data_IF_756947420725
#
_entry.id   IF_756947420725
#
_cell.length_a   1.000
_cell.length_b   1.000
_cell.length_c   1.000
_cell.angle_alpha   90.00
_cell.angle_beta   90.00
_cell.angle_gamma   90.00
#
_symmetry.space_group_name_H-M   'P 1'
#
loop_
_entity.id
_entity.type
_entity.pdbx_description
1 polymer ?
#
# COMPACT_ATOMS: atom_id res chain seq x y z
N UNK A 1 -12.96 18.83 -31.20
CA UNK A 1 -11.87 18.86 -30.33
C UNK A 1 -12.23 19.01 -28.66
N UNK A 2 -12.02 17.76 -28.28
CA UNK A 2 -12.91 17.36 -26.83
C UNK A 2 -11.87 18.08 -25.54
N UNK A 3 -12.10 18.07 -24.56
CA UNK A 3 -12.25 18.79 -22.96
C UNK A 3 -10.64 18.72 -23.25
N UNK A 4 -9.79 17.76 -23.12
CA UNK A 4 -8.36 17.28 -22.80
C UNK A 4 -7.54 18.11 -23.16
N UNK A 5 -7.83 18.40 -24.50
CA UNK A 5 -7.02 18.98 -25.80
C UNK A 5 -7.18 20.56 -25.76
N UNK A 6 -8.44 20.90 -25.31
CA UNK A 6 -8.44 22.39 -25.16
C UNK A 6 -7.86 22.80 -24.27
N UNK A 7 -7.94 22.13 -23.19
CA UNK A 7 -7.25 22.47 -21.80
C UNK A 7 -5.75 22.51 -21.93
N UNK A 8 -4.87 21.48 -22.61
CA UNK A 8 -3.53 21.23 -22.64
C UNK A 8 -3.14 21.99 -23.43
N UNK A 9 -3.68 22.79 -24.47
CA UNK A 9 -3.45 23.85 -25.23
C UNK A 9 -3.38 24.88 -24.85
N UNK A 10 -4.55 25.37 -23.85
CA UNK A 10 -4.80 26.81 -22.84
C UNK A 10 -3.35 26.95 -21.74
N UNK A 11 -3.55 25.51 -21.17
CA UNK A 11 -1.98 25.87 -20.00
C UNK A 11 -1.20 25.47 -20.41
N UNK A 12 -0.63 25.32 -21.60
CA UNK A 12 1.20 24.65 -22.30
C UNK A 12 1.36 26.15 -22.68
N UNK A 13 0.13 27.12 -23.07
CA UNK A 13 0.43 28.15 -23.50
C UNK A 13 0.86 28.95 -22.19
N UNK A 14 -0.14 28.95 -21.21
CA UNK A 14 0.13 29.86 -19.94
C UNK A 14 1.43 29.85 -19.66
N UNK A 15 1.76 28.17 -19.38
CA UNK A 15 3.05 27.76 -18.56
C UNK A 15 4.54 28.40 -19.95
N UNK A 16 4.35 28.41 -20.62
CA UNK A 16 4.92 29.33 -21.71
C UNK A 16 5.68 31.10 -21.41
N UNK A 17 4.40 31.25 -20.77
CA UNK A 17 4.15 33.08 -20.30
C UNK A 17 4.89 33.42 -19.53
N UNK A 18 4.25 32.17 -18.54
CA UNK A 18 4.57 32.40 -16.78
C UNK A 18 6.14 31.82 -16.74
N UNK A 19 6.79 31.36 -17.91
CA UNK A 19 8.44 30.84 -17.70
C UNK A 19 8.26 29.81 -16.80
N UNK A 20 7.06 28.79 -16.74
CA UNK A 20 6.94 27.35 -15.84
C UNK A 20 7.87 26.48 -15.79
N UNK A 21 8.61 26.10 -14.54
CA UNK A 21 9.57 25.20 -15.09
C UNK A 21 8.98 24.07 -15.17
N UNK A 22 9.82 22.67 -16.15
CA UNK A 22 9.40 21.61 -15.97
C UNK A 22 10.17 20.84 -15.78
N UNK A 23 11.22 20.77 -15.10
CA UNK A 23 12.22 20.14 -14.48
C UNK A 23 11.82 18.50 -14.21
N UNK A 24 10.74 18.69 -13.04
CA UNK A 24 9.49 17.61 -12.71
C UNK A 24 8.44 17.54 -12.65
N UNK A 25 7.68 16.73 -13.27
CA UNK A 25 6.01 16.51 -13.21
C UNK A 25 5.93 15.64 -12.64
N UNK A 26 4.56 15.81 -11.88
CA UNK A 26 3.88 15.23 -11.00
C UNK A 26 2.74 14.49 -11.42
N UNK A 27 2.37 12.95 -11.76
CA UNK A 27 1.36 12.43 -12.30
C UNK A 27 0.40 11.80 -11.27
N UNK A 28 -1.03 12.51 -10.64
CA UNK A 28 -1.40 11.92 -9.82
C UNK A 28 -2.84 11.78 -10.46
N UNK A 29 -3.81 10.92 -9.78
CA UNK A 29 -5.43 10.97 -10.17
C UNK A 29 -6.06 11.04 -8.94
N UNK A 30 -7.12 11.60 -9.09
CA UNK A 30 -7.78 11.80 -8.27
C UNK A 30 -9.52 11.43 -8.49
N UNK A 31 -10.82 11.01 -7.68
CA UNK A 31 -11.95 11.31 -7.97
C UNK A 31 -12.94 12.18 -7.47
N UNK A 32 -13.82 12.62 -7.83
CA UNK A 32 -14.68 13.47 -7.91
C UNK A 32 -16.06 13.02 -7.82
N UNK A 33 -16.58 13.20 -6.49
CA UNK A 33 -18.24 12.81 -6.16
C UNK A 33 -19.16 13.43 -6.85
N UNK A 34 -19.90 13.17 -6.71
CA UNK A 34 -20.93 13.97 -7.68
C UNK A 34 -22.52 13.52 -7.19
N UNK A 35 -23.47 14.49 -7.64
CA UNK A 35 -24.97 14.11 -7.28
C UNK A 35 -26.12 14.34 -8.31
N UNK A 36 -26.54 13.53 -8.52
CA UNK A 36 -27.78 13.71 -9.48
C UNK A 36 -27.74 12.51 -9.90
N UNK A 37 -29.17 12.59 -11.22
CA UNK A 37 -29.11 10.68 -11.61
C UNK A 37 -28.65 10.31 -12.55
N UNK A 38 -27.79 11.17 -13.15
CA UNK A 38 -26.87 10.90 -14.45
C UNK A 38 -27.23 9.45 -15.30
N UNK A 39 -27.97 9.99 -16.30
CA UNK A 39 -28.42 8.91 -17.58
C UNK A 39 -27.19 8.35 -18.04
N UNK A 40 -26.77 7.00 -17.70
CA UNK A 40 -26.23 6.22 -19.06
C UNK A 40 -26.72 6.71 -20.22
N UNK A 41 -25.45 7.32 -21.65
CA UNK A 41 -25.72 7.79 -22.77
C UNK A 41 -25.65 6.30 -23.94
N UNK A 42 -26.96 5.97 -24.65
CA UNK A 42 -26.83 5.28 -25.01
C UNK A 42 -25.48 5.55 -26.10
N UNK A 43 -24.59 4.62 -26.42
CA UNK A 43 -23.25 4.25 -27.04
C UNK A 43 -23.25 4.48 -28.60
N UNK A 44 -23.84 5.47 -29.33
CA UNK A 44 -24.23 5.91 -30.48
C UNK A 44 -22.77 6.44 -31.06
N UNK A 45 -22.08 6.12 -31.56
CA UNK A 45 -21.06 6.21 -32.90
C UNK A 45 -19.89 7.73 -32.10
N UNK A 46 -19.50 7.05 -30.78
CA UNK A 46 -19.14 9.00 -30.63
C UNK A 46 -17.33 8.50 -31.04
N UNK A 47 -16.70 9.04 -31.50
CA UNK A 47 -15.11 9.06 -31.84
C UNK A 47 -14.66 8.99 -30.37
N UNK A 48 -13.31 8.37 -30.67
CA UNK A 48 -12.63 7.63 -29.13
C UNK A 48 -12.18 9.78 -28.42
N UNK A 49 -12.04 10.45 -29.55
CA UNK A 49 -11.73 11.83 -28.80
C UNK A 49 -12.87 12.72 -28.42
N UNK A 50 -13.76 12.44 -28.05
CA UNK A 50 -15.24 13.03 -27.82
C UNK A 50 -16.25 11.78 -27.37
N UNK A 51 -15.71 10.67 -26.56
CA UNK A 51 -16.65 9.66 -25.79
C UNK A 51 -16.73 10.16 -24.59
N UNK A 52 -17.90 10.22 -24.15
CA UNK A 52 -18.07 10.87 -22.80
C UNK A 52 -18.05 9.75 -21.55
N UNK A 53 -17.48 10.63 -20.65
CA UNK A 53 -17.11 8.75 -19.22
C UNK A 53 -18.59 8.99 -18.82
N UNK A 54 -18.26 7.67 -18.40
CA UNK A 54 -19.41 7.11 -17.60
C UNK A 54 -19.21 7.42 -15.66
N UNK A 55 -20.60 8.26 -15.44
CA UNK A 55 -20.62 8.58 -13.63
C UNK A 55 -20.94 7.86 -13.41
N UNK A 56 -20.47 6.63 -12.57
CA UNK A 56 -20.23 5.85 -12.08
C UNK A 56 -20.19 5.84 -10.26
N UNK A 57 -20.54 4.48 -9.29
CA UNK A 57 -20.06 4.59 -8.16
C UNK A 57 -18.80 3.83 -8.33
N UNK A 58 -17.89 3.83 -7.14
CA UNK A 58 -16.82 3.49 -7.46
C UNK A 58 -15.69 3.05 -6.11
N UNK A 59 -14.61 3.39 -6.18
CA UNK A 59 -13.36 3.27 -4.58
C UNK A 59 -13.89 5.01 -3.99
N UNK A 60 -14.35 5.34 -3.09
CA UNK A 60 -14.42 6.63 -2.60
C UNK A 60 -13.52 6.98 -1.47
N UNK A 61 -12.44 7.79 -1.36
CA UNK A 61 -11.48 8.24 -1.17
C UNK A 61 -11.96 9.23 0.03
N UNK A 62 -13.07 9.96 -0.21
CA UNK A 62 -13.76 10.71 0.60
C UNK A 62 -14.74 10.26 1.76
N UNK A 63 -14.26 9.10 1.50
CA UNK A 63 -15.63 8.35 2.86
C UNK A 63 -16.98 8.57 2.18
N UNK A 64 -17.45 8.45 1.06
CA UNK A 64 -18.64 8.51 0.19
C UNK A 64 -19.05 7.61 -0.94
N UNK A 65 -18.84 6.02 -0.67
CA UNK A 65 -19.62 5.29 -1.37
C UNK A 65 -20.94 5.28 -2.17
N UNK A 66 -21.85 5.84 -1.41
CA UNK A 66 -23.21 6.36 -2.05
C UNK A 66 -23.46 7.33 -3.25
N UNK A 67 -22.01 8.33 -3.33
CA UNK A 67 -22.10 8.94 -4.40
C UNK A 67 -21.49 8.29 -5.86
N UNK A 68 -21.99 8.88 -6.80
CA UNK A 68 -21.61 8.49 -8.16
C UNK A 68 -20.36 9.04 -8.30
N UNK A 69 -18.92 9.18 -8.93
CA UNK A 69 -18.05 10.06 -9.24
C UNK A 69 -17.25 9.80 -10.85
N UNK A 70 -16.53 10.19 -10.87
CA UNK A 70 -15.29 10.41 -12.16
C UNK A 70 -14.00 10.78 -11.78
N UNK A 71 -13.51 10.36 -12.68
CA UNK A 71 -11.65 10.41 -11.93
C UNK A 71 -11.28 11.40 -12.79
N UNK A 72 -10.37 12.05 -12.21
CA UNK A 72 -9.48 13.45 -13.00
C UNK A 72 -8.29 13.03 -12.70
N UNK A 73 -7.37 12.41 -13.55
CA UNK A 73 -5.42 12.33 -13.61
C UNK A 73 -5.12 13.65 -14.07
N UNK A 74 -4.26 14.02 -13.18
CA UNK A 74 -3.50 15.52 -14.04
C UNK A 74 -2.02 15.13 -14.05
N UNK A 75 -1.16 15.82 -14.37
CA UNK A 75 0.32 16.14 -14.76
C UNK A 75 0.22 17.48 -14.14
N UNK A 76 0.85 17.95 -13.09
CA UNK A 76 1.30 19.05 -13.04
C UNK A 76 3.05 19.35 -12.80
N UNK A 77 3.44 20.15 -12.88
CA UNK A 77 4.87 21.22 -12.82
C UNK A 77 5.40 20.43 -11.38
N UNK A 78 6.28 20.54 -11.21
CA UNK A 78 7.10 20.37 -9.80
C UNK A 78 7.53 21.79 -9.35
N UNK A 79 7.87 22.76 -10.36
CA UNK A 79 7.54 24.17 -9.71
C UNK A 79 6.36 24.51 -9.64
N UNK A 80 5.64 24.35 -8.47
CA UNK A 80 4.91 25.16 -7.60
C UNK A 80 3.21 24.66 -8.49
N UNK A 81 3.16 23.13 -8.44
CA UNK A 81 2.36 22.27 -9.19
C UNK A 81 1.25 22.64 -10.05
N UNK A 82 1.50 23.65 -10.89
CA UNK A 82 0.69 23.94 -12.02
C UNK A 82 0.22 22.50 -12.75
N UNK A 83 -0.54 22.69 -13.11
CA UNK A 83 -1.29 21.85 -14.11
C UNK A 83 -0.87 21.78 -15.37
N UNK A 84 0.05 20.66 -15.98
CA UNK A 84 -0.07 20.57 -17.25
C UNK A 84 -0.95 19.86 -18.61
N UNK A 85 -1.52 19.03 -17.97
CA UNK A 85 -2.45 18.27 -18.43
C UNK A 85 -3.58 17.61 -17.61
N UNK A 86 -4.54 17.68 -17.86
CA UNK A 86 -5.55 16.80 -17.44
C UNK A 86 -6.51 15.35 -18.42
N UNK A 87 -6.64 14.58 -17.80
CA UNK A 87 -7.98 13.56 -18.46
C UNK A 87 -8.81 12.90 -17.77
N UNK A 88 -9.97 13.16 -18.02
CA UNK A 88 -11.26 12.78 -16.90
C UNK A 88 -11.54 11.50 -17.23
N UNK A 89 -11.72 10.49 -16.54
CA UNK A 89 -12.19 9.01 -16.48
C UNK A 89 -13.41 8.34 -16.22
N UNK A 90 -13.77 7.21 -16.49
CA UNK A 90 -14.89 6.61 -15.60
C UNK A 90 -15.19 6.90 -14.09
N UNK A 91 -16.32 6.51 -13.52
CA UNK A 91 -15.97 6.46 -12.29
C UNK A 91 -15.13 5.42 -11.22
N UNK A 92 -15.33 4.32 -12.05
CA UNK A 92 -14.95 3.47 -11.46
C UNK A 92 -13.61 2.84 -12.23
N UNK A 93 -13.08 3.68 -12.54
CA UNK A 93 -11.69 3.58 -13.12
C UNK A 93 -10.76 3.31 -12.41
N UNK A 94 -9.42 2.00 -12.76
CA UNK A 94 -8.52 2.26 -11.80
C UNK A 94 -7.09 2.70 -12.25
N UNK A 95 -6.41 3.27 -11.70
CA UNK A 95 -5.08 3.95 -12.10
C UNK A 95 -4.33 2.88 -12.55
N UNK A 96 -3.78 1.41 -12.41
CA UNK A 96 -3.25 1.12 -12.50
C UNK A 96 -3.11 0.43 -14.22
N UNK A 97 -4.70 0.83 -14.49
CA UNK A 97 -4.57 0.33 -16.09
C UNK A 97 -5.00 1.60 -16.86
N UNK A 98 -4.86 2.92 -16.37
CA UNK A 98 -5.48 4.04 -17.23
C UNK A 98 -3.42 4.63 -17.24
N UNK A 99 -2.88 4.35 -16.44
CA UNK A 99 -1.22 5.04 -16.51
C UNK A 99 -0.83 4.57 -17.97
N UNK A 100 -1.05 3.35 -18.39
CA UNK A 100 0.02 2.99 -19.86
C UNK A 100 -0.82 4.11 -20.76
N UNK A 101 -1.87 4.61 -20.59
CA UNK A 101 -2.54 5.12 -22.03
C UNK A 101 -2.01 6.82 -21.39
N UNK A 102 -2.05 7.51 -20.17
CA UNK A 102 -1.84 8.54 -19.81
C UNK A 102 -0.55 9.10 -20.40
N UNK A 103 0.15 8.04 -19.79
CA UNK A 103 1.79 8.13 -20.31
C UNK A 103 2.11 8.26 -22.39
N UNK A 104 1.55 7.91 -22.99
CA UNK A 104 1.40 7.77 -24.20
C UNK A 104 1.07 8.94 -24.50
N UNK A 105 -0.33 9.50 -23.83
CA UNK A 105 -0.86 10.39 -24.62
C UNK A 105 -0.37 11.64 -24.41
N UNK A 106 0.55 11.61 -23.33
CA UNK A 106 1.34 12.80 -22.65
C UNK A 106 3.07 12.60 -23.67
N UNK A 107 3.33 11.49 -23.81
CA UNK A 107 4.61 11.64 -24.40
C UNK A 107 4.18 12.00 -25.98
N UNK A 108 2.97 12.12 -26.43
CA UNK A 108 2.69 12.58 -27.71
C UNK A 108 2.38 14.38 -28.03
N UNK A 109 2.04 14.97 -26.61
CA UNK A 109 1.29 15.82 -26.39
C UNK A 109 2.21 17.21 -25.87
N UNK A 110 2.94 16.41 -24.76
CA UNK A 110 3.90 17.14 -23.91
C UNK A 110 5.61 16.72 -24.11
N UNK A 111 6.05 17.89 -23.65
CA UNK A 111 7.85 17.86 -23.49
C UNK A 111 7.66 16.64 -22.12
N UNK A 112 8.09 15.29 -22.10
CA UNK A 112 8.48 14.81 -21.52
C UNK A 112 9.99 14.67 -20.83
N UNK A 113 10.56 15.44 -21.24
CA UNK A 113 12.11 15.63 -20.53
C UNK A 113 11.92 16.05 -19.50
N UNK A 114 12.84 15.45 -18.41
CA UNK A 114 12.85 15.70 -16.99
C UNK A 114 12.51 14.50 -16.51
N UNK A 115 12.06 14.60 -14.71
CA UNK A 115 11.93 13.42 -13.91
C UNK A 115 10.18 13.88 -13.98
N UNK A 116 9.42 12.20 -14.51
CA UNK A 116 7.98 11.78 -14.12
C UNK A 116 7.73 11.10 -12.65
N UNK A 117 7.41 11.67 -11.53
CA UNK A 117 6.83 11.61 -10.49
C UNK A 117 5.49 11.04 -10.30
N UNK A 118 5.57 9.58 -9.82
CA UNK A 118 4.40 8.89 -10.12
C UNK A 118 4.31 7.85 -8.60
N UNK A 119 2.94 8.12 -8.28
CA UNK A 119 3.04 7.14 -6.97
C UNK A 119 2.98 5.69 -7.22
N UNK A 120 2.88 4.92 -6.21
CA UNK A 120 2.93 3.34 -6.23
C UNK A 120 2.28 2.54 -6.86
N UNK A 121 1.35 2.87 -7.42
CA UNK A 121 0.27 1.95 -8.21
C UNK A 121 0.58 2.34 -9.55
N UNK A 122 1.79 3.10 -10.21
CA UNK A 122 2.56 2.85 -11.61
C UNK A 122 3.25 2.00 -11.52
N UNK A 123 3.99 1.21 -10.23
CA UNK A 123 4.96 0.52 -10.17
C UNK A 123 4.30 -1.47 -10.50
N UNK A 124 3.47 -1.02 -11.64
CA UNK A 124 3.45 -3.12 -12.26
C UNK A 124 4.59 -3.11 -13.27
N UNK A 125 4.68 -4.29 -13.32
CA UNK A 125 5.77 -5.34 -14.74
C UNK A 125 5.26 -3.88 -16.13
N UNK A 126 4.17 -4.23 -16.41
CA UNK A 126 3.49 -3.26 -17.79
C UNK A 126 3.82 -2.21 -17.65
N UNK A 127 3.74 -1.16 -16.65
CA UNK A 127 3.54 0.19 -16.84
C UNK A 127 5.21 0.39 -16.63
N UNK A 128 5.91 -0.25 -16.04
CA UNK A 128 7.44 -0.14 -15.91
C UNK A 128 8.27 -0.22 -17.03
N UNK A 129 7.47 -1.19 -17.88
CA UNK A 129 8.22 -1.93 -19.65
C UNK A 129 7.97 -0.49 -20.50
N UNK A 130 6.45 -0.06 -19.99
CA UNK A 130 6.03 1.28 -21.26
C UNK A 130 7.18 2.50 -20.82
N UNK A 131 7.19 2.74 -19.43
CA UNK A 131 7.90 4.09 -19.13
C UNK A 131 9.50 3.99 -19.62
N UNK A 132 10.14 2.91 -20.27
CA UNK A 132 11.65 3.10 -20.58
C UNK A 132 11.99 4.22 -21.17
N UNK A 133 11.51 4.91 -22.17
CA UNK A 133 11.99 6.15 -22.34
C UNK A 133 11.35 7.30 -21.90
N UNK A 134 11.08 7.23 -20.80
CA UNK A 134 11.26 8.48 -19.62
C UNK A 134 11.67 8.05 -18.91
N UNK A 135 12.16 9.63 -17.88
CA UNK A 135 12.79 9.22 -16.82
C UNK A 135 11.61 9.41 -15.58
N UNK A 136 11.85 8.22 -14.96
CA UNK A 136 10.70 8.40 -13.81
C UNK A 136 11.10 8.10 -12.53
N UNK A 137 10.06 8.37 -11.21
CA UNK A 137 10.68 8.11 -9.53
C UNK A 137 9.03 7.66 -9.37
N UNK A 138 8.86 6.55 -8.97
CA UNK A 138 7.98 5.78 -8.26
C UNK A 138 8.29 5.09 -7.33
N UNK A 139 6.99 5.00 -5.81
CA UNK A 139 7.55 3.85 -4.84
C UNK A 139 7.38 2.78 -5.17
N UNK A 140 8.51 1.93 -4.68
CA UNK A 140 8.29 0.29 -5.01
C UNK A 140 7.41 -0.20 -4.26
N UNK A 141 6.25 -0.94 -4.17
CA UNK A 141 5.72 -1.82 -3.31
C UNK A 141 6.39 -2.95 -2.52
N UNK A 142 5.85 -2.65 -1.03
CA UNK A 142 7.15 -3.67 0.10
C UNK A 142 6.75 -4.94 -0.17
N UNK A 143 5.66 -5.55 -0.92
CA UNK A 143 6.07 -6.89 -1.18
C UNK A 143 7.34 -7.20 -2.34
N UNK A 144 7.61 -6.39 -3.19
CA UNK A 144 8.53 -6.13 -4.00
C UNK A 144 10.19 -6.19 -3.36
N UNK A 145 10.42 -5.71 -2.60
CA UNK A 145 11.31 -5.35 -1.52
C UNK A 145 11.68 -5.80 -0.80
N UNK A 146 11.24 -6.93 -0.37
CA UNK A 146 11.21 -7.38 0.99
C UNK A 146 12.41 -8.36 1.09
N UNK A 147 13.03 -8.80 0.35
CA UNK A 147 13.99 -9.81 0.39
C UNK A 147 15.45 -9.05 -0.05
N UNK A 148 15.33 -7.85 -0.75
CA UNK A 148 16.27 -6.91 -0.83
C UNK A 148 16.23 -6.29 0.55
N UNK A 149 15.21 -5.80 1.33
CA UNK A 149 15.42 -5.03 2.62
C UNK A 149 16.00 -5.99 3.24
N UNK A 150 15.80 -7.02 3.82
CA UNK A 150 16.11 -7.92 4.40
C UNK A 150 18.55 -8.24 4.20
N UNK A 151 18.58 -7.89 3.02
CA UNK A 151 19.62 -8.09 2.55
C UNK A 151 20.35 -7.20 2.52
N UNK A 152 20.44 -6.35 3.19
CA UNK A 152 21.67 -5.06 3.01
C UNK A 152 21.95 -5.24 4.22
N UNK A 153 23.20 -5.40 4.93
CA UNK A 153 24.41 -5.03 5.88
C UNK A 153 24.63 -3.64 6.16
N UNK A 154 24.39 -3.84 7.47
CA UNK A 154 24.79 -2.30 7.92
C UNK A 154 25.95 -1.06 7.42
N UNK A 155 27.46 -1.92 7.36
CA UNK A 155 28.24 -1.70 6.82
C UNK A 155 27.42 -0.28 5.04
N UNK A 156 26.84 -1.41 4.78
CA UNK A 156 26.67 -1.22 3.46
C UNK A 156 26.06 0.41 3.00
N UNK A 157 25.10 0.77 4.30
CA UNK A 157 24.51 2.44 4.38
C UNK A 157 25.62 3.64 3.98
N UNK A 158 24.56 4.27 3.49
CA UNK A 158 25.82 5.87 3.09
C UNK A 158 24.64 6.65 4.35
N UNK A 159 25.06 7.98 4.92
CA UNK A 159 24.75 8.82 5.41
C UNK A 159 24.22 9.55 4.60
N UNK A 160 23.01 10.03 4.65
CA UNK A 160 22.22 11.25 4.11
C UNK A 160 22.86 12.51 4.21
N UNK A 161 22.45 13.65 3.18
CA UNK A 161 22.63 14.94 3.73
C UNK A 161 22.11 15.93 5.08
N UNK A 162 21.07 14.85 5.18
CA UNK A 162 19.97 15.21 6.07
C UNK A 162 19.99 14.67 7.23
N UNK A 163 20.10 15.18 8.29
CA UNK A 163 20.19 14.52 9.37
C UNK A 163 19.47 13.68 10.33
N UNK A 164 19.48 12.46 10.36
CA UNK A 164 18.71 11.18 11.11
C UNK A 164 18.52 10.44 9.51
N UNK A 165 18.78 10.77 8.37
CA UNK A 165 18.80 9.81 7.16
C UNK A 165 19.77 9.13 7.04
N UNK A 166 19.86 7.66 6.16
CA UNK A 166 20.27 6.87 5.58
C UNK A 166 19.93 6.55 4.41
N UNK A 167 20.66 6.05 3.21
CA UNK A 167 20.42 5.57 1.94
C UNK A 167 21.53 4.74 1.49
N UNK A 168 20.62 3.91 0.52
CA UNK A 168 21.77 2.70 -0.36
C UNK A 168 20.79 2.48 -1.41
N UNK A 169 21.45 2.35 -2.39
CA UNK A 169 21.17 1.98 -4.00
C UNK A 169 21.51 0.56 -4.44
N UNK A 170 20.72 -0.09 -4.41
CA UNK A 170 20.62 -1.17 -5.17
C UNK A 170 20.45 -1.37 -6.77
N UNK A 171 20.76 -2.47 -7.56
CA UNK A 171 20.25 -2.81 -8.74
C UNK A 171 18.86 -3.63 -9.17
N UNK A 172 18.71 -3.84 -9.34
CA UNK A 172 16.98 -4.55 -9.26
C UNK A 172 16.42 -4.71 -10.78
N UNK A 173 15.99 -5.45 -10.64
CA UNK A 173 15.09 -6.44 -12.25
C UNK A 173 13.61 -6.40 -11.44
N UNK A 174 12.83 -6.03 -12.54
CA UNK A 174 11.44 -5.94 -12.52
C UNK A 174 10.23 -5.67 -13.58
N UNK A 175 9.71 -6.72 -14.24
CA UNK A 175 8.86 -6.62 -15.66
C UNK A 175 9.55 -7.07 -16.60
N UNK A 176 11.13 -7.08 -16.21
CA UNK A 176 12.12 -7.23 -17.60
C UNK A 176 12.66 -6.09 -17.96
N UNK A 177 12.57 -5.18 -16.91
CA UNK A 177 13.44 -4.01 -16.93
C UNK A 177 14.43 -4.02 -15.62
N UNK A 178 15.85 -3.37 -15.91
CA UNK A 178 16.75 -3.20 -14.78
C UNK A 178 16.50 -1.73 -14.45
N UNK A 179 16.50 -1.63 -13.29
CA UNK A 179 15.89 -0.58 -12.57
C UNK A 179 17.35 -0.03 -11.16
N UNK A 180 17.05 0.98 -11.06
CA UNK A 180 18.04 1.59 -9.94
C UNK A 180 17.10 1.48 -8.77
N UNK A 181 16.99 0.85 -7.64
CA UNK A 181 16.16 1.20 -6.18
C UNK A 181 17.10 1.84 -5.40
N UNK A 182 16.49 3.26 -4.96
CA UNK A 182 16.75 3.57 -3.67
C UNK A 182 16.28 3.36 -2.49
N UNK A 183 16.96 2.86 -1.67
CA UNK A 183 16.71 2.45 -0.05
C UNK A 183 16.64 3.67 0.51
N UNK A 184 15.96 4.37 1.36
CA UNK A 184 15.54 5.63 2.52
C UNK A 184 15.78 5.34 4.12
N UNK A 185 16.24 5.12 4.67
CA UNK A 185 15.84 5.20 6.57
C UNK A 185 16.02 5.95 6.99
N UNK A 186 14.65 6.45 8.06
CA UNK A 186 14.86 7.82 8.84
C UNK A 186 14.78 7.29 10.07
N UNK A 187 15.69 7.81 10.69
CA UNK A 187 16.01 7.43 12.54
C UNK A 187 14.63 7.37 12.58
N UNK A 188 13.86 8.72 12.46
CA UNK A 188 12.56 9.16 13.36
C UNK A 188 11.73 8.34 13.07
N UNK A 189 11.48 7.74 11.86
CA UNK A 189 10.17 6.66 11.46
C UNK A 189 10.46 5.54 12.20
N UNK A 190 12.10 4.90 11.92
CA UNK A 190 12.15 3.40 12.53
C UNK A 190 11.56 3.05 13.94
N UNK A 191 12.17 4.99 14.58
CA UNK A 191 11.98 4.70 16.56
C UNK A 191 10.88 5.15 16.81
N UNK A 192 9.65 5.59 15.66
CA UNK A 192 8.15 5.81 15.58
C UNK A 192 7.37 4.23 15.90
N UNK A 193 8.07 3.78 14.48
CA UNK A 193 7.27 2.49 14.12
C UNK A 193 7.86 1.40 14.94
N UNK A 194 8.80 1.44 15.61
CA UNK A 194 9.37 0.47 17.05
C UNK A 194 8.48 0.40 17.83
N UNK A 195 7.98 1.94 18.71
CA UNK A 195 7.36 2.27 19.54
C UNK A 195 6.14 1.86 19.27
N UNK A 196 5.55 1.89 18.00
CA UNK A 196 4.36 1.02 17.66
C UNK A 196 4.11 -0.10 17.66
N UNK A 197 5.03 -0.90 17.24
CA UNK A 197 5.52 -2.07 17.05
C UNK A 197 5.35 -2.56 18.73
N UNK A 198 6.29 -2.38 19.60
CA UNK A 198 6.58 -2.66 20.94
C UNK A 198 5.16 -2.14 21.85
N UNK A 199 4.27 -1.01 21.71
CA UNK A 199 2.86 -1.29 22.13
C UNK A 199 2.15 -1.98 21.65
N UNK A 200 2.19 -2.36 20.54
CA UNK A 200 1.18 -3.62 20.30
C UNK A 200 1.44 -5.20 20.85
N UNK A 201 2.84 -5.40 21.04
CA UNK A 201 3.25 -6.29 21.68
C UNK A 201 3.00 -6.67 22.90
N UNK A 202 2.86 -5.38 24.20
CA UNK A 202 2.34 -5.24 24.98
C UNK A 202 1.14 -5.49 25.41
N UNK A 203 0.36 -4.95 24.62
CA UNK A 203 -1.50 -5.02 24.77
C UNK A 203 -1.52 -6.73 24.28
N UNK A 204 -0.95 -7.04 23.50
CA UNK A 204 -0.99 -8.21 23.00
C UNK A 204 -0.53 -9.24 24.20
N UNK A 205 0.37 -9.12 24.79
CA UNK A 205 0.90 -9.71 25.94
C UNK A 205 -0.29 -9.63 27.30
N UNK A 206 -1.17 -8.97 27.38
CA UNK A 206 -1.73 -8.35 28.30
C UNK A 206 -2.98 -9.69 28.33
N UNK A 207 -3.37 -9.67 27.09
CA UNK A 207 -4.79 -10.52 26.21
C UNK A 207 -3.84 -11.88 26.37
N UNK A 208 -2.91 -12.55 26.16
CA UNK A 208 -1.85 -13.75 26.05
C UNK A 208 -1.95 -13.93 27.66
N UNK A 209 -1.40 -13.12 28.47
CA UNK A 209 -1.53 -13.46 29.74
C UNK A 209 -2.97 -14.18 30.36
N UNK A 210 -3.94 -13.02 30.29
CA UNK A 210 -5.38 -13.71 30.46
C UNK A 210 -6.02 -15.01 30.05
N UNK A 211 -5.67 -15.07 28.52
CA UNK A 211 -5.97 -16.19 28.03
C UNK A 211 -5.38 -17.84 28.86
N UNK A 212 -3.99 -17.16 29.07
CA UNK A 212 -3.34 -18.62 29.46
C UNK A 212 -3.67 -19.23 30.99
N UNK A 213 -3.87 -17.52 31.68
CA UNK A 213 -4.24 -18.12 32.87
C UNK A 213 -6.09 -18.68 33.04
N UNK A 214 -6.68 -18.75 32.00
CA UNK A 214 -7.80 -19.21 31.41
C UNK A 214 -7.80 -20.80 31.77
N UNK A 215 -6.69 -20.64 30.30
CA UNK A 215 -6.57 -22.24 29.95
C UNK A 215 -5.58 -22.73 30.99
N UNK A 216 -4.83 -22.94 31.52
CA UNK A 216 -4.49 -23.10 33.04
C UNK A 216 -5.43 -23.43 33.97
N UNK A 217 -6.41 -22.61 33.98
CA UNK A 217 -7.57 -23.02 34.63
C UNK A 217 -8.42 -24.14 34.41
N UNK A 218 -8.46 -24.42 33.15
CA UNK A 218 -9.25 -25.46 32.53
C UNK A 218 -9.03 -26.69 32.93
N UNK A 219 -9.94 -27.69 33.42
CA UNK A 219 -9.68 -29.15 33.41
C UNK A 219 -10.27 -29.78 32.07
N UNK A 220 -9.32 -30.38 32.13
CA UNK A 220 -8.83 -31.79 30.67
C UNK A 220 -9.47 -32.78 31.72
N UNK A 221 -10.00 -33.86 30.56
CA UNK A 221 -10.15 -35.20 31.34
C UNK A 221 -9.19 -36.14 31.26
N UNK A 222 -8.03 -35.78 30.10
CA UNK A 222 -6.84 -36.54 30.20
C UNK A 222 -5.48 -35.32 29.48
N UNK A 223 -4.58 -36.16 30.18
CA UNK A 223 -3.01 -35.43 29.64
C UNK A 223 -3.23 -34.89 28.28
N UNK A 224 -3.61 -36.16 27.43
CA UNK A 224 -3.37 -35.79 25.68
C UNK A 224 -4.24 -34.67 25.30
N UNK A 225 -5.51 -34.34 26.34
CA UNK A 225 -6.62 -33.38 25.46
C UNK A 225 -5.88 -31.79 26.19
N UNK A 226 -5.01 -32.00 26.87
CA UNK A 226 -4.42 -30.72 27.68
C UNK A 226 -3.27 -30.54 27.09
N UNK A 227 -2.71 -31.09 26.15
CA UNK A 227 -1.51 -31.02 25.50
C UNK A 227 -1.87 -30.62 24.05
N UNK A 228 -2.48 -31.10 23.41
CA UNK A 228 -3.48 -30.87 22.15
C UNK A 228 -4.14 -29.30 22.43
N UNK A 229 -4.82 -28.96 23.26
CA UNK A 229 -4.92 -27.81 23.58
C UNK A 229 -3.79 -26.66 23.39
N UNK A 230 -2.92 -26.71 24.41
CA UNK A 230 -1.84 -26.29 24.44
C UNK A 230 -0.82 -26.41 23.34
N UNK A 231 -0.81 -26.76 22.60
CA UNK A 231 -0.19 -27.06 21.36
C UNK A 231 -1.12 -26.04 20.22
N UNK A 232 -2.43 -26.12 20.02
CA UNK A 232 -3.21 -25.26 19.04
C UNK A 232 -3.28 -24.03 19.64
N UNK A 233 -3.40 -23.56 20.52
CA UNK A 233 -3.32 -22.31 20.94
C UNK A 233 -2.20 -21.52 20.72
N UNK A 234 -1.31 -21.55 20.80
CA UNK A 234 0.01 -20.91 20.61
C UNK A 234 0.21 -20.48 19.07
N UNK A 235 -0.71 -21.33 18.11
CA UNK A 235 -0.99 -20.82 16.34
C UNK A 235 -1.82 -19.86 16.15
N UNK A 236 -2.68 -19.33 17.17
CA UNK A 236 -3.82 -18.08 16.93
C UNK A 236 -2.61 -16.93 17.39
N UNK A 237 -1.37 -17.02 18.09
CA UNK A 237 -1.04 -16.14 18.70
C UNK A 237 0.44 -15.41 17.54
N UNK A 238 0.02 -14.27 17.59
CA UNK A 238 0.84 -13.37 16.50
C UNK A 238 2.49 -12.77 17.07
N UNK A 239 2.43 -12.36 17.75
CA UNK A 239 3.65 -12.14 18.77
C UNK A 239 4.20 -12.27 19.51
N UNK A 240 3.63 -13.75 20.10
CA UNK A 240 4.44 -14.54 21.61
C UNK A 240 4.31 -15.89 20.67
N UNK A 241 5.49 -17.06 21.56
CA UNK A 241 5.30 -18.16 20.80
C UNK A 241 5.41 -18.86 22.74
N UNK A 242 5.26 -20.48 23.16
CA UNK A 242 5.44 -20.97 24.06
C UNK A 242 6.91 -21.22 23.84
N UNK A 243 7.45 -21.41 25.02
CA UNK A 243 8.94 -22.08 25.42
C UNK A 243 8.92 -23.43 25.45
N UNK A 244 8.05 -23.58 27.18
CA UNK A 244 8.02 -24.71 27.65
C UNK A 244 6.50 -25.03 28.08
N UNK A 245 6.05 -25.95 28.31
CA UNK A 245 4.69 -26.42 28.87
C UNK A 245 4.53 -28.00 29.18
N UNK A 246 4.42 -27.44 30.23
CA UNK A 246 3.76 -28.65 31.53
C UNK A 246 2.86 -28.81 32.18
N UNK A 247 2.56 -30.50 32.24
CA UNK A 247 1.20 -30.69 32.32
C UNK A 247 1.31 -31.07 34.26
N UNK A 248 0.81 -30.78 35.03
CA UNK A 248 0.60 -31.17 36.02
C UNK A 248 -0.87 -31.69 36.56
N UNK A 249 -1.08 -33.23 36.87
CA UNK A 249 -2.05 -33.32 37.76
C UNK A 249 -2.75 -33.27 38.97
N UNK A 250 -3.57 -32.67 38.53
CA UNK A 250 -4.33 -32.84 40.42
C UNK A 250 -5.20 -33.68 40.64
N UNK A 251 -5.07 -34.53 41.87
CA UNK A 251 -6.02 -35.39 42.60
C UNK A 251 -7.71 -35.10 42.58
N UNK A 252 -8.21 -35.22 42.01
CA UNK A 252 -10.23 -35.06 41.99
C UNK A 252 -10.63 -36.30 43.09
N UNK A 253 -11.10 -35.65 43.87
CA UNK A 253 -11.87 -36.29 45.38
C UNK A 253 -13.03 -36.14 45.43
N UNK A 254 -14.08 -37.25 44.87
CA UNK A 254 -15.25 -37.02 44.79
C UNK A 254 -15.60 -38.49 45.55
N UNK A 255 -16.51 -38.20 46.37
CA UNK A 255 -17.35 -39.22 47.56
C UNK A 255 -18.12 -40.39 46.99
N UNK A 256 -17.57 -40.44 45.39
CA UNK A 256 -18.09 -41.93 44.92
C UNK A 256 -16.81 -41.44 43.42
N UNK A 257 -16.23 -42.95 42.96
CA UNK A 257 -15.70 -43.13 42.19
C UNK A 257 -16.11 -43.04 40.75
N UNK A 258 -15.05 -42.13 39.67
CA UNK A 258 -14.25 -42.08 38.53
C UNK A 258 -13.31 -40.75 38.32
N UNK A 259 -12.19 -41.47 37.80
CA UNK A 259 -10.91 -40.74 38.08
C UNK A 259 -11.14 -40.07 37.14
N UNK A 260 -11.15 -38.35 37.08
CA UNK A 260 -11.20 -37.47 36.12
C UNK A 260 -9.67 -36.75 36.30
N UNK A 261 -8.46 -36.76 35.69
CA UNK A 261 -7.74 -36.26 35.78
C UNK A 261 -7.14 -35.09 35.26
N UNK A 262 -7.52 -34.03 36.49
CA UNK A 262 -6.72 -32.16 35.85
C UNK A 262 -5.86 -32.15 35.56
N UNK A 263 -5.55 -31.26 34.79
CA UNK A 263 -4.19 -30.70 34.49
C UNK A 263 -4.00 -29.46 35.02
N UNK A 264 -3.63 -28.68 35.99
CA UNK A 264 -3.06 -27.45 35.80
C UNK A 264 -1.47 -27.02 35.62
N UNK A 265 -1.04 -25.73 35.70
CA UNK A 265 0.15 -25.08 34.76
C UNK A 265 1.01 -25.41 34.34
N UNK A 266 0.45 -25.25 33.03
CA UNK A 266 1.60 -24.78 31.59
C UNK A 266 2.38 -23.44 32.16
N UNK A 267 3.26 -23.54 32.55
CA UNK A 267 4.73 -22.46 32.80
C UNK A 267 5.55 -22.81 31.18
N UNK A 268 5.76 -21.13 31.38
CA UNK A 268 6.61 -20.34 29.76
C UNK A 268 7.78 -20.32 30.53
#
# INVERSE_FOLDING_TARGET
MGVKNRFTKIVLKAAAIFGIEQKSKHLDSTSMSVQGKYKERIEDEEDEQTKAIKIKFGYSRDKRPDLKQFMLNMICSGDGGVPLFMQLGDGNESDKKVFPQIIKDCQERLNMEGLSVMDGAFYTAENVGMARSIQWLSRVPLKEATETLANISEDQWQQGEQDGYRWQVRASEYGGEQQRWLVVESAQRLQSDNKAISQKIEKADKVVKKEWQKLCGQNFACEADALTEAQLWPKTLTYHQLSQVEVQTIPYYTSNVHNLRFIKALKS
#
